data_IF_326925205992
#
_entry.id   IF_326925205992
#
_cell.length_a   1.000
_cell.length_b   1.000
_cell.length_c   1.000
_cell.angle_alpha   90.00
_cell.angle_beta   90.00
_cell.angle_gamma   90.00
#
_symmetry.space_group_name_H-M   'P 1'
#
loop_
_entity.id
_entity.type
_entity.pdbx_description
1 polymer ?
#
# COMPACT_ATOMS: atom_id res chain seq x y z
N UNK A 1 1.72 -2.24 37.60
CA UNK A 1 3.35 -2.37 37.42
C UNK A 1 3.78 -2.10 35.84
N UNK A 2 4.18 -0.64 35.48
CA UNK A 2 4.44 0.39 34.71
C UNK A 2 6.26 -0.26 34.62
N UNK A 3 6.16 -1.32 33.42
CA UNK A 3 7.59 -1.88 32.48
C UNK A 3 7.69 -1.18 31.50
N UNK A 4 7.00 -1.14 30.67
CA UNK A 4 7.04 -1.05 28.84
C UNK A 4 7.85 -0.20 28.10
N UNK A 5 8.31 0.96 28.71
CA UNK A 5 9.37 2.48 28.26
C UNK A 5 10.53 2.19 28.19
N UNK A 6 11.19 1.14 28.56
CA UNK A 6 12.66 1.41 28.44
C UNK A 6 13.37 0.49 27.52
N UNK A 7 12.52 -0.26 26.25
CA UNK A 7 13.44 -1.05 25.02
C UNK A 7 13.50 -0.29 24.16
N UNK A 8 12.32 0.93 23.78
CA UNK A 8 11.73 1.79 22.38
C UNK A 8 13.30 2.42 22.46
N UNK A 9 14.41 2.57 23.19
CA UNK A 9 15.01 3.73 22.86
C UNK A 9 16.57 3.60 21.93
N UNK A 10 16.77 1.30 21.71
CA UNK A 10 17.43 1.09 21.06
C UNK A 10 17.54 1.22 19.73
N UNK A 11 16.20 0.24 19.44
CA UNK A 11 16.05 -0.18 18.07
C UNK A 11 15.79 1.22 16.93
N UNK A 12 14.88 2.40 18.03
CA UNK A 12 14.52 3.36 17.11
C UNK A 12 16.18 4.50 16.83
N UNK A 13 17.43 3.72 17.49
CA UNK A 13 18.50 4.65 17.06
C UNK A 13 19.41 4.04 15.66
N UNK A 14 19.41 2.43 15.52
CA UNK A 14 19.83 1.72 14.86
C UNK A 14 18.73 2.00 13.01
N UNK A 15 17.55 2.18 13.58
CA UNK A 15 17.07 2.79 12.08
C UNK A 15 17.17 4.24 11.97
N UNK A 16 17.42 5.16 12.58
CA UNK A 16 18.13 6.90 12.95
C UNK A 16 19.23 6.88 11.78
N UNK A 17 20.15 6.05 12.02
CA UNK A 17 22.08 5.56 11.45
C UNK A 17 21.77 5.15 9.58
N UNK A 18 20.74 4.82 9.56
CA UNK A 18 20.42 4.18 8.08
C UNK A 18 19.33 5.36 7.51
N UNK A 19 18.63 5.85 8.18
CA UNK A 19 17.41 6.75 7.48
C UNK A 19 18.02 8.63 7.25
N UNK A 20 18.86 8.90 7.71
CA UNK A 20 19.52 9.84 7.72
C UNK A 20 21.07 10.35 6.56
N UNK A 21 20.70 9.02 6.02
CA UNK A 21 21.41 8.92 4.40
C UNK A 21 20.42 9.32 3.31
N UNK A 22 19.35 9.64 3.58
CA UNK A 22 17.87 9.76 2.53
C UNK A 22 16.91 11.25 2.44
N UNK A 23 17.41 11.85 3.63
CA UNK A 23 17.27 13.21 4.13
C UNK A 23 18.42 14.08 3.18
N UNK A 24 17.25 14.38 2.27
CA UNK A 24 17.79 15.39 1.25
C UNK A 24 18.29 16.97 2.16
N UNK A 25 18.97 17.33 2.10
CA UNK A 25 19.27 19.28 1.73
C UNK A 25 18.08 19.56 1.03
N UNK A 26 17.48 20.56 1.30
CA UNK A 26 16.71 21.71 0.30
C UNK A 26 17.47 21.28 -0.70
N UNK A 27 17.26 21.00 -1.98
CA UNK A 27 18.28 21.51 -3.34
C UNK A 27 17.97 22.33 -3.58
N UNK A 28 19.59 23.44 -3.22
CA UNK A 28 19.38 24.76 -3.25
C UNK A 28 19.14 24.76 -4.99
N UNK A 29 18.30 25.92 -5.33
CA UNK A 29 17.71 25.94 -6.77
C UNK A 29 18.95 26.21 -7.78
N UNK A 30 19.91 26.73 -7.18
CA UNK A 30 20.94 27.71 -8.32
C UNK A 30 22.47 25.72 -8.29
N UNK A 31 22.49 25.29 -7.31
CA UNK A 31 23.56 24.14 -7.53
C UNK A 31 23.12 23.23 -8.55
N UNK A 32 24.06 22.85 -9.42
CA UNK A 32 23.73 21.96 -10.92
C UNK A 32 23.55 20.73 -10.56
N UNK A 33 22.37 20.28 -10.78
CA UNK A 33 21.91 18.66 -10.58
C UNK A 33 22.85 17.67 -10.21
N UNK A 34 23.06 17.81 -8.71
CA UNK A 34 23.83 16.52 -8.46
C UNK A 34 23.10 15.38 -8.73
N UNK A 35 23.70 14.23 -9.11
CA UNK A 35 22.59 12.96 -9.25
C UNK A 35 21.82 12.42 -8.45
N UNK A 36 20.93 12.00 -8.31
CA UNK A 36 19.90 11.27 -7.43
C UNK A 36 20.36 10.06 -6.89
N UNK A 37 21.28 9.89 -5.88
CA UNK A 37 21.71 8.91 -5.27
C UNK A 37 21.31 7.48 -5.63
N UNK A 38 21.81 6.20 -6.06
CA UNK A 38 21.21 5.01 -6.94
C UNK A 38 20.24 4.54 -5.73
N UNK A 39 19.14 3.90 -5.44
CA UNK A 39 18.01 3.91 -4.80
C UNK A 39 19.00 2.30 -3.66
N UNK A 40 19.24 2.13 -3.05
CA UNK A 40 19.82 0.71 -2.09
C UNK A 40 18.75 0.06 -2.08
N UNK A 41 19.62 -1.63 -1.84
CA UNK A 41 18.13 -2.79 -2.24
C UNK A 41 17.70 -2.37 -0.79
N UNK A 42 18.04 -2.21 0.53
CA UNK A 42 16.79 -2.03 1.85
C UNK A 42 16.26 -0.59 1.44
N UNK A 43 16.43 0.34 1.00
CA UNK A 43 15.46 1.25 0.56
C UNK A 43 14.57 1.04 -0.59
N UNK A 44 14.88 0.00 -1.23
CA UNK A 44 14.00 -0.41 -2.50
C UNK A 44 12.86 -1.31 -1.49
N UNK A 45 13.42 -2.14 -0.52
CA UNK A 45 12.24 -3.00 0.21
C UNK A 45 11.63 -2.50 1.21
N UNK A 46 11.69 -1.36 2.01
CA UNK A 46 11.30 -0.17 2.58
C UNK A 46 10.14 0.21 1.95
N UNK A 47 10.72 0.78 0.62
CA UNK A 47 9.56 1.13 -0.51
C UNK A 47 8.52 0.47 -0.81
N UNK A 48 8.84 -1.06 -0.86
CA UNK A 48 8.16 -2.11 -1.01
C UNK A 48 7.00 -2.55 0.08
N UNK A 49 7.37 -2.05 1.36
CA UNK A 49 6.59 -2.54 2.59
C UNK A 49 5.83 -1.73 2.78
N UNK A 50 6.20 -0.22 2.38
CA UNK A 50 5.25 0.70 2.16
C UNK A 50 3.80 0.71 1.52
N UNK A 51 4.40 0.17 0.46
CA UNK A 51 3.23 -0.22 -0.72
C UNK A 51 2.68 -1.38 -0.45
N UNK A 52 2.59 -2.24 0.68
CA UNK A 52 2.17 -3.73 1.27
C UNK A 52 0.88 -2.87 2.05
N UNK A 53 1.69 -1.89 2.77
CA UNK A 53 0.83 -1.14 4.23
C UNK A 53 -0.16 -0.32 3.31
N UNK A 54 -0.24 0.52 2.43
CA UNK A 54 -1.60 0.71 1.50
C UNK A 54 -2.35 0.39 1.11
N UNK A 55 -1.62 -1.26 0.62
CA UNK A 55 -2.62 -2.11 -0.43
C UNK A 55 -2.93 -3.54 1.12
N UNK A 56 -2.76 -2.72 2.10
CA UNK A 56 -3.50 -3.83 3.20
C UNK A 56 -4.83 -3.02 3.79
N UNK A 57 -4.73 -1.75 3.79
CA UNK A 57 -5.31 -0.45 4.17
C UNK A 57 -6.61 -0.45 3.20
N UNK A 58 -6.10 -0.12 1.62
CA UNK A 58 -6.78 -0.08 0.56
C UNK A 58 -8.09 -1.22 0.12
N UNK A 59 -7.26 -2.31 0.09
CA UNK A 59 -7.75 -3.35 -0.37
C UNK A 59 -9.44 -3.95 -0.18
N UNK A 60 -8.83 -4.50 1.37
CA UNK A 60 -9.97 -4.73 2.22
C UNK A 60 -11.42 -3.91 2.07
N UNK A 61 -11.27 -2.56 1.81
CA UNK A 61 -13.06 -1.60 1.07
C UNK A 61 -13.41 -2.48 -0.03
N UNK A 62 -12.62 -3.43 -0.74
CA UNK A 62 -13.68 -3.82 -2.07
C UNK A 62 -14.70 -4.38 -1.07
N UNK A 63 -14.78 -4.94 -0.21
CA UNK A 63 -15.52 -6.11 0.42
C UNK A 63 -16.35 -5.09 1.64
N UNK A 64 -16.00 -3.85 2.34
CA UNK A 64 -16.89 -3.59 3.26
C UNK A 64 -17.70 -2.37 2.97
N UNK A 65 -19.02 -2.86 3.18
CA UNK A 65 -20.01 -1.94 2.46
C UNK A 65 -20.34 -1.15 3.97
N UNK A 66 -19.81 -1.23 4.81
CA UNK A 66 -20.04 0.02 5.49
C UNK A 66 -20.80 1.35 5.61
N UNK A 67 -20.19 1.45 4.52
CA UNK A 67 -20.15 3.35 4.15
C UNK A 67 -21.73 3.38 3.41
N UNK A 68 -22.49 2.28 3.03
CA UNK A 68 -23.56 2.15 2.49
C UNK A 68 -24.68 1.89 3.48
N UNK A 69 -25.93 2.85 3.37
CA UNK A 69 -26.11 3.58 2.45
C UNK A 69 -26.07 5.38 2.48
N UNK A 70 -24.69 5.41 3.54
CA UNK A 70 -25.36 7.05 4.45
C UNK A 70 -24.41 7.89 3.45
N UNK A 71 -23.69 7.52 2.51
CA UNK A 71 -22.83 8.53 1.62
C UNK A 71 -23.41 8.60 0.06
N UNK A 72 -24.52 8.71 -0.03
CA UNK A 72 -25.41 8.62 -1.52
C UNK A 72 -25.49 10.20 -2.20
N UNK A 73 -24.43 10.32 -3.27
CA UNK A 73 -25.23 11.00 -4.39
C UNK A 73 -24.97 10.48 -5.62
N UNK A 74 -24.08 9.64 -6.27
CA UNK A 74 -23.56 8.41 -7.39
C UNK A 74 -22.30 8.07 -7.52
N UNK A 75 -22.37 6.62 -7.48
CA UNK A 75 -21.48 5.76 -7.99
C UNK A 75 -20.37 6.78 -8.80
N UNK A 76 -18.92 7.06 -9.15
CA UNK A 76 -17.94 6.05 -7.99
C UNK A 76 -18.26 6.31 -6.43
N UNK A 77 -18.46 5.14 -5.43
CA UNK A 77 -18.30 6.07 -3.88
C UNK A 77 -16.80 6.50 -3.99
N UNK A 78 -16.98 6.95 -2.80
CA UNK A 78 -15.61 7.75 -2.07
C UNK A 78 -15.02 6.99 -0.46
N UNK A 79 -14.38 7.04 -0.73
CA UNK A 79 -13.78 6.84 1.01
C UNK A 79 -12.27 7.57 1.51
N UNK A 80 -12.46 8.36 2.59
CA UNK A 80 -11.64 9.21 2.48
C UNK A 80 -10.59 8.93 3.81
N UNK A 81 -9.18 8.49 4.10
CA UNK A 81 -8.37 8.18 4.74
C UNK A 81 -8.28 9.48 5.70
N UNK A 82 -8.24 9.63 6.91
CA UNK A 82 -8.57 10.75 7.62
C UNK A 82 -6.46 11.33 8.43
N UNK A 83 -5.72 10.29 8.03
CA UNK A 83 -3.89 10.35 8.52
C UNK A 83 -4.06 9.42 9.35
N UNK A 84 -5.14 9.14 10.07
CA UNK A 84 -5.24 8.77 11.83
C UNK A 84 -4.56 7.19 11.84
N UNK A 85 -4.01 6.36 10.82
CA UNK A 85 -3.32 5.24 10.70
C UNK A 85 -1.93 5.47 9.82
N UNK A 86 -1.65 6.58 9.74
CA UNK A 86 -0.33 7.29 8.60
C UNK A 86 -0.62 7.19 7.25
N UNK A 87 -2.24 6.79 6.75
CA UNK A 87 -2.49 6.78 5.69
C UNK A 87 -3.74 7.92 5.52
N UNK A 88 -3.40 8.67 4.37
CA UNK A 88 -4.47 10.12 4.14
C UNK A 88 -4.60 9.82 2.71
N UNK A 89 -6.14 10.66 1.98
CA UNK A 89 -5.99 10.75 0.58
C UNK A 89 -7.56 9.99 0.39
N UNK A 90 -7.88 9.98 -1.11
CA UNK A 90 -9.03 9.57 -1.48
C UNK A 90 -8.95 8.73 -1.86
N UNK A 91 -10.08 7.56 -1.84
CA UNK A 91 -10.16 6.51 -3.29
C UNK A 91 -11.55 6.66 -3.59
N UNK A 92 -11.61 6.47 -4.61
CA UNK A 92 -13.08 5.78 -5.18
C UNK A 92 -13.20 4.95 -5.54
N UNK A 93 -14.88 4.11 -5.27
CA UNK A 93 -14.96 2.54 -5.02
C UNK A 93 -16.11 2.08 -6.35
N UNK A 94 -16.04 2.12 -7.82
CA UNK A 94 -16.58 1.50 -8.72
C UNK A 94 -17.03 0.15 -8.24
N UNK A 95 -18.31 0.12 -8.06
CA UNK A 95 -19.02 -1.28 -7.51
C UNK A 95 -19.49 -1.91 -9.42
N UNK A 96 -19.09 -3.00 -9.97
CA UNK A 96 -19.90 -3.48 -11.28
C UNK A 96 -20.30 -4.57 -11.40
N UNK A 97 -20.94 -4.88 -12.78
CA UNK A 97 -21.89 -6.14 -12.62
C UNK A 97 -21.23 -6.91 -14.04
N UNK A 98 -20.29 -8.04 -14.29
CA UNK A 98 -20.54 -9.03 -15.08
C UNK A 98 -18.78 -8.88 -15.56
N UNK A 99 -18.57 -7.91 -15.68
CA UNK A 99 -17.15 -7.62 -15.53
C UNK A 99 -16.70 -6.16 -14.44
N UNK A 100 -15.13 -5.97 -15.05
CA UNK A 100 -14.48 -4.80 -14.79
C UNK A 100 -14.72 -3.49 -15.13
N UNK A 101 -15.74 -4.06 -16.17
CA UNK A 101 -15.76 -3.20 -17.41
C UNK A 101 -17.67 -2.47 -17.48
N UNK A 102 -18.21 -3.41 -16.78
CA UNK A 102 -19.38 -3.61 -16.66
C UNK A 102 -20.85 -2.56 -16.69
N UNK A 103 -21.51 -2.63 -16.26
CA UNK A 103 -22.50 -1.62 -15.66
C UNK A 103 -22.50 -1.22 -14.31
N UNK A 104 -22.44 -0.38 -13.45
CA UNK A 104 -22.56 0.13 -12.16
C UNK A 104 -23.56 -1.17 -11.39
N UNK A 105 -23.60 -1.36 -10.77
CA UNK A 105 -24.29 -1.92 -9.56
C UNK A 105 -24.77 -1.47 -8.62
N UNK A 106 -26.26 -1.80 -8.70
CA UNK A 106 -27.19 -0.61 -8.27
C UNK A 106 -26.86 -0.59 -6.67
N UNK A 107 -26.62 -1.77 -6.29
CA UNK A 107 -26.02 -1.92 -5.03
C UNK A 107 -24.68 -2.58 -4.83
N UNK A 108 -23.67 -2.68 -3.98
CA UNK A 108 -22.33 -2.85 -3.90
C UNK A 108 -22.45 -4.27 -3.70
N UNK A 109 -23.38 -4.98 -3.00
CA UNK A 109 -23.35 -6.42 -2.60
C UNK A 109 -24.52 -7.38 -3.75
N UNK A 110 -24.60 -6.51 -5.08
CA UNK A 110 -24.97 -7.27 -5.98
C UNK A 110 -23.90 -7.60 -7.02
N UNK A 111 -22.67 -6.72 -7.50
CA UNK A 111 -21.74 -6.75 -7.78
C UNK A 111 -20.65 -8.00 -8.16
N UNK A 112 -20.37 -8.23 -9.34
CA UNK A 112 -19.23 -9.05 -9.43
C UNK A 112 -17.92 -8.77 -9.14
N UNK A 113 -17.57 -7.02 -9.53
CA UNK A 113 -16.31 -6.58 -9.50
C UNK A 113 -15.98 -5.54 -8.70
N UNK A 114 -15.14 -4.80 -8.40
CA UNK A 114 -15.21 -3.54 -7.76
C UNK A 114 -13.48 -2.80 -8.57
N UNK A 115 -14.02 -2.03 -9.24
CA UNK A 115 -12.35 -0.96 -8.85
C UNK A 115 -12.18 0.08 -8.12
N UNK A 116 -11.14 -0.10 -7.86
CA UNK A 116 -10.45 1.15 -6.55
C UNK A 116 -9.38 1.72 -7.37
N UNK A 117 -9.69 2.92 -7.22
CA UNK A 117 -8.94 4.42 -7.78
C UNK A 117 -8.66 5.29 -6.94
N UNK A 118 -7.41 5.90 -7.16
CA UNK A 118 -7.41 7.21 -6.57
C UNK A 118 -8.04 8.03 -6.79
N UNK A 119 -8.61 9.56 -6.51
CA UNK A 119 -9.54 10.62 -6.96
C UNK A 119 -7.80 11.90 -7.49
N UNK A 120 -8.24 11.79 -8.84
CA UNK A 120 -7.80 12.98 -8.96
C UNK A 120 -7.86 13.99 -8.69
N UNK A 121 -6.77 15.20 -8.45
CA UNK A 121 -4.89 14.93 -8.57
C UNK A 121 -4.63 14.11 -7.37
N UNK A 122 -5.08 13.41 -6.35
CA UNK A 122 -4.61 13.46 -5.29
C UNK A 122 -4.49 11.54 -5.07
N UNK A 123 -3.35 11.60 -4.69
CA UNK A 123 -2.85 9.49 -4.37
C UNK A 123 -3.17 9.57 -3.31
N UNK A 124 -3.01 8.23 -2.42
CA UNK A 124 -3.21 7.90 -0.96
C UNK A 124 -1.14 8.30 -0.22
N UNK A 125 -1.43 9.46 0.49
CA UNK A 125 0.21 9.61 1.11
C UNK A 125 0.33 8.77 2.57
N UNK A 126 1.30 8.19 2.27
CA UNK A 126 1.52 7.63 3.63
C UNK A 126 2.74 8.34 4.28
N UNK A 127 2.30 9.02 5.38
CA UNK A 127 3.44 9.10 6.36
C UNK A 127 4.49 8.43 7.28
N UNK A 128 5.61 8.38 6.68
CA UNK A 128 6.11 7.24 7.42
C UNK A 128 6.87 7.79 8.98
N UNK A 129 6.49 6.73 9.85
CA UNK A 129 7.51 7.01 11.16
C UNK A 129 7.99 8.37 11.58
N UNK A 130 9.09 8.62 10.52
CA UNK A 130 10.11 9.31 10.62
C UNK A 130 9.91 10.92 10.23
N UNK A 131 8.24 11.29 9.75
CA UNK A 131 7.40 11.85 9.01
C UNK A 131 7.81 12.36 7.41
N UNK A 132 8.62 11.59 6.60
CA UNK A 132 8.94 11.68 5.66
C UNK A 132 7.30 11.11 4.52
N UNK A 133 6.91 11.38 3.55
CA UNK A 133 5.95 10.80 2.81
C UNK A 133 6.52 10.71 2.11
N UNK A 134 5.08 9.70 1.17
CA UNK A 134 5.09 8.46 -0.17
C UNK A 134 3.60 9.06 -0.54
N UNK A 135 4.09 9.58 -1.98
CA UNK A 135 2.40 9.66 -2.78
C UNK A 135 2.34 7.93 -3.34
N UNK A 136 1.17 7.66 -3.19
CA UNK A 136 0.89 6.34 -4.23
C UNK A 136 -0.57 6.47 -4.96
N UNK A 137 -0.60 6.28 -6.16
CA UNK A 137 -1.57 6.30 -7.46
C UNK A 137 -1.14 4.51 -7.58
N UNK A 138 -2.46 4.70 -7.84
CA UNK A 138 -3.20 3.12 -7.97
C UNK A 138 -4.41 2.93 -8.59
N UNK A 139 -4.48 1.69 -9.33
CA UNK A 139 -5.77 1.02 -9.82
C UNK A 139 -6.17 -0.84 -8.83
N UNK A 140 -6.71 -1.03 -8.15
CA UNK A 140 -6.95 -1.97 -7.62
C UNK A 140 -7.91 -2.65 -8.52
N UNK A 141 -8.60 -3.74 -9.75
CA UNK A 141 -9.17 -4.46 -10.02
C UNK A 141 -9.50 -5.76 -9.45
N UNK A 142 -10.76 -5.95 -8.30
CA UNK A 142 -11.11 -7.30 -7.88
C UNK A 142 -12.39 -7.27 -8.10
N UNK A 143 -12.13 -9.25 -8.37
CA UNK A 143 -13.28 -10.28 -8.31
C UNK A 143 -13.86 -10.23 -6.93
N UNK A 144 -15.15 -10.36 -7.15
CA UNK A 144 -16.15 -10.25 -5.50
C UNK A 144 -16.73 -11.73 -5.50
N UNK A 145 -16.50 -12.06 -4.41
CA UNK A 145 -16.92 -13.45 -4.07
C UNK A 145 -18.05 -13.30 -2.30
N UNK A 146 -19.67 -13.19 -2.99
CA UNK A 146 -20.32 -13.32 -1.60
C UNK A 146 -20.86 -14.64 -1.55
N UNK A 147 -20.76 -14.31 -0.05
CA UNK A 147 -21.11 -15.64 1.10
C UNK A 147 -21.25 -15.61 2.52
N UNK A 148 -21.03 -15.92 3.07
CA UNK A 148 -20.82 -15.63 4.45
C UNK A 148 -19.78 -15.45 5.11
N UNK A 149 -18.54 -15.37 4.33
CA UNK A 149 -17.01 -14.48 4.49
C UNK A 149 -17.42 -13.62 2.73
N UNK A 150 -17.43 -12.56 2.90
CA UNK A 150 -17.33 -11.76 2.14
C UNK A 150 -15.64 -11.76 1.76
N UNK A 151 -15.18 -12.09 0.43
CA UNK A 151 -13.85 -11.74 -0.17
C UNK A 151 -13.78 -11.05 -1.65
N UNK A 152 -12.37 -10.67 -1.87
CA UNK A 152 -12.43 -10.27 -2.96
C UNK A 152 -10.83 -10.87 -3.32
N UNK A 153 -10.63 -11.12 -4.67
CA UNK A 153 -9.37 -11.36 -5.03
C UNK A 153 -8.88 -10.43 -6.34
N UNK A 154 -8.32 -10.11 -5.85
CA UNK A 154 -7.25 -8.47 -6.84
C UNK A 154 -7.06 -9.20 -8.26
N UNK A 155 -6.90 -9.04 -9.23
CA UNK A 155 -6.79 -9.68 -10.37
C UNK A 155 -5.60 -8.97 -11.16
N UNK A 156 -4.93 -9.59 -11.72
CA UNK A 156 -3.78 -8.87 -12.76
C UNK A 156 -3.80 -7.71 -13.61
N UNK A 157 -3.30 -6.67 -13.39
CA UNK A 157 -3.52 -5.53 -14.22
C UNK A 157 -3.64 -4.61 -12.97
N UNK A 158 -3.67 -5.09 -11.99
CA UNK A 158 -4.11 -4.03 -10.93
C UNK A 158 -2.46 -3.67 -10.41
N UNK A 159 -2.26 -2.66 -9.93
CA UNK A 159 -1.22 -2.07 -9.55
C UNK A 159 -0.68 -0.30 -9.83
N UNK A 160 0.31 0.57 -9.54
CA UNK A 160 0.13 2.16 -9.78
C UNK A 160 1.64 2.55 -9.66
N UNK A 161 1.63 3.39 -9.46
CA UNK A 161 3.18 3.99 -9.20
C UNK A 161 3.49 4.38 -7.71
N UNK A 162 4.19 4.61 -7.15
CA UNK A 162 4.93 5.49 -6.23
C UNK A 162 6.31 6.50 -6.06
N UNK A 163 5.61 7.12 -5.60
CA UNK A 163 6.87 8.88 -5.54
C UNK A 163 7.13 9.08 -4.12
N UNK A 164 8.05 8.93 -4.15
CA UNK A 164 9.10 9.53 -2.59
C UNK A 164 9.76 10.33 -2.70
N UNK A 165 10.24 11.65 -2.59
CA UNK A 165 11.18 13.03 -3.25
C UNK A 165 10.66 12.82 -4.49
N UNK A 166 12.35 12.95 -5.13
CA UNK A 166 13.05 12.49 -6.77
C UNK A 166 12.50 10.94 -7.24
N UNK A 167 12.62 9.74 -6.54
CA UNK A 167 12.20 8.42 -6.79
C UNK A 167 10.51 8.60 -7.23
N UNK A 168 11.13 7.69 -8.39
CA UNK A 168 9.55 7.03 -9.10
C UNK A 168 9.54 5.88 -8.78
N UNK A 169 8.89 4.74 -8.97
CA UNK A 169 8.90 3.32 -8.92
C UNK A 169 7.18 2.79 -9.20
N UNK A 170 7.21 1.67 -9.77
CA UNK A 170 5.94 0.99 -10.61
C UNK A 170 5.90 -0.09 -9.42
N UNK A 171 4.55 -0.49 -9.16
CA UNK A 171 4.19 -1.97 -8.53
C UNK A 171 2.91 -2.68 -9.27
N UNK A 172 2.87 -3.95 -9.34
CA UNK A 172 1.49 -4.44 -9.67
C UNK A 172 1.58 -5.40 -8.46
N UNK A 173 0.05 -5.70 -8.72
CA UNK A 173 -0.62 -6.43 -7.61
C UNK A 173 -1.35 -7.59 -8.20
N UNK A 174 -1.31 -8.87 -8.16
CA UNK A 174 -1.26 -10.05 -8.67
C UNK A 174 -1.98 -11.37 -7.40
N UNK A 175 -3.33 -12.39 -8.05
CA UNK A 175 -3.80 -12.87 -6.98
C UNK A 175 -3.74 -12.69 -4.96
N UNK A 176 -3.90 -11.54 -5.24
CA UNK A 176 -4.02 -11.40 -3.61
C UNK A 176 -5.40 -11.49 -3.38
N UNK A 177 -5.54 -12.18 -2.26
CA UNK A 177 -7.36 -12.36 -1.57
C UNK A 177 -7.01 -11.48 -0.46
N UNK A 178 -8.15 -10.88 -0.02
CA UNK A 178 -9.04 -10.12 0.88
C UNK A 178 -10.01 -10.09 1.50
N UNK A 179 -10.24 -10.16 2.78
CA UNK A 179 -11.49 -10.30 3.14
C UNK A 179 -11.41 -9.18 4.31
N UNK A 180 -12.92 -8.50 4.88
CA UNK A 180 -13.30 -7.45 5.58
C UNK A 180 -12.34 -7.30 6.75
N UNK A 181 -11.98 -8.60 7.49
CA UNK A 181 -11.38 -8.23 8.71
C UNK A 181 -10.39 -8.92 9.10
N UNK A 182 -9.40 -9.45 7.99
CA UNK A 182 -8.39 -9.94 8.07
C UNK A 182 -7.23 -9.64 7.02
N UNK A 183 -6.12 -10.09 7.62
CA UNK A 183 -5.02 -9.79 6.59
C UNK A 183 -5.26 -10.40 5.41
N UNK A 184 -4.20 -9.87 4.19
CA UNK A 184 -4.60 -10.01 2.78
C UNK A 184 -3.80 -11.65 2.73
N UNK A 185 -3.93 -12.40 2.15
CA UNK A 185 -3.54 -14.15 1.80
C UNK A 185 -3.32 -14.44 0.26
N UNK A 186 -2.58 -14.32 0.09
CA UNK A 186 -1.96 -14.87 -1.01
C UNK A 186 -1.35 -14.02 -2.10
N UNK A 187 -0.86 -14.35 -3.49
CA UNK A 187 -0.12 -13.31 -4.11
C UNK A 187 0.42 -12.13 -3.98
N UNK A 188 1.58 -12.50 -4.89
CA UNK A 188 2.42 -11.26 -4.85
C UNK A 188 2.12 -9.88 -4.97
N UNK A 189 3.00 -8.89 -4.22
CA UNK A 189 2.94 -7.44 -5.07
C UNK A 189 4.66 -7.47 -5.73
N UNK A 190 4.82 -7.05 -6.81
CA UNK A 190 5.87 -6.24 -7.33
C UNK A 190 6.30 -5.36 -7.30
N UNK A 191 7.22 -5.01 -6.51
CA UNK A 191 7.73 -3.57 -6.87
C UNK A 191 8.97 -3.38 -7.73
N UNK A 192 9.18 -2.49 -9.04
CA UNK A 192 10.13 -2.33 -9.53
C UNK A 192 11.10 -1.38 -9.51
N UNK A 193 11.99 -0.50 -8.28
CA UNK A 193 12.30 0.65 -8.26
C UNK A 193 14.22 0.81 -8.74
N UNK A 194 14.20 1.58 -9.79
CA UNK A 194 15.71 1.69 -10.08
C UNK A 194 16.34 -0.04 -10.86
N UNK A 195 16.83 -0.89 -10.42
CA UNK A 195 17.40 -1.84 -10.61
C UNK A 195 16.82 -3.26 -9.74
N UNK A 196 16.09 -3.11 -8.32
CA UNK A 196 15.94 -3.72 -7.22
C UNK A 196 14.36 -4.14 -8.27
N UNK A 197 14.04 -5.17 -8.48
CA UNK A 197 12.84 -5.76 -8.14
C UNK A 197 12.71 -6.78 -6.58
N UNK A 198 11.45 -6.42 -6.28
CA UNK A 198 11.19 -6.54 -4.92
C UNK A 198 10.01 -7.24 -4.75
N UNK A 199 9.10 -8.64 -4.38
CA UNK A 199 8.60 -9.11 -4.28
C UNK A 199 7.70 -9.43 -2.73
N UNK A 200 6.85 -8.70 -2.59
CA UNK A 200 6.05 -8.77 -1.40
C UNK A 200 5.08 -9.91 -1.21
N UNK A 201 4.85 -10.96 -0.09
CA UNK A 201 4.32 -11.70 -0.39
C UNK A 201 3.52 -11.72 1.57
N UNK A 202 2.10 -11.72 1.06
CA UNK A 202 1.36 -11.85 2.29
C UNK A 202 0.93 -13.35 2.55
N UNK A 203 0.56 -14.01 4.13
CA UNK A 203 0.56 -14.98 4.37
C UNK A 203 -0.34 -14.97 5.47
N UNK A 204 -1.44 -13.89 5.08
CA UNK A 204 -2.51 -14.01 6.63
C UNK A 204 -2.23 -13.42 7.70
N UNK A 205 -1.06 -12.83 7.67
CA UNK A 205 -0.98 -12.31 9.15
C UNK A 205 -0.58 -10.70 8.69
N UNK A 206 -0.08 -10.14 10.15
CA UNK A 206 0.52 -8.73 9.86
C UNK A 206 1.95 -8.76 9.36
N UNK A 207 2.77 -9.97 9.43
CA UNK A 207 4.09 -10.11 8.81
C UNK A 207 3.68 -10.73 7.07
N UNK A 208 4.45 -9.35 6.78
CA UNK A 208 4.95 -10.09 5.09
C UNK A 208 6.05 -10.17 5.14
N UNK A 209 6.80 -11.01 3.85
CA UNK A 209 7.72 -11.58 3.69
C UNK A 209 8.01 -10.71 2.51
N UNK A 210 9.67 -9.94 1.96
CA UNK A 210 10.16 -9.54 1.25
C UNK A 210 11.48 -10.27 0.38
N UNK A 211 11.34 -10.56 -0.98
CA UNK A 211 12.15 -11.21 -1.93
C UNK A 211 12.89 -10.16 -2.59
N UNK A 212 14.20 -9.92 -2.45
CA UNK A 212 14.89 -9.37 -3.36
C UNK A 212 15.77 -10.45 -4.59
N UNK A 213 15.07 -9.90 -5.79
CA UNK A 213 15.40 -11.09 -6.90
C UNK A 213 15.42 -12.67 -6.96
N UNK A 214 14.02 -12.29 -6.48
CA UNK A 214 13.54 -14.26 -6.13
C UNK A 214 14.04 -14.63 -4.12
N UNK A 215 15.17 -13.89 -3.30
CA UNK A 215 15.47 -14.43 -2.37
C UNK A 215 15.02 -13.71 -1.53
N UNK A 216 14.31 -14.47 -0.50
CA UNK A 216 13.48 -14.21 0.76
C UNK A 216 14.94 -13.36 1.76
N UNK A 217 14.60 -12.17 1.85
CA UNK A 217 15.65 -11.30 2.31
C UNK A 217 15.16 -10.53 3.88
N UNK A 218 14.01 -9.78 3.82
CA UNK A 218 13.42 -9.53 4.92
C UNK A 218 11.92 -9.88 5.08
N UNK A 219 11.35 -9.59 6.62
CA UNK A 219 10.41 -9.64 6.80
C UNK A 219 9.73 -7.71 7.49
N UNK A 220 8.48 -7.59 7.05
CA UNK A 220 8.44 -6.48 7.23
C UNK A 220 6.89 -6.79 8.27
N UNK A 221 6.73 -5.90 9.23
CA UNK A 221 5.72 -5.85 10.76
C UNK A 221 4.62 -4.53 10.25
N UNK A 222 3.32 -5.22 9.91
CA UNK A 222 2.17 -3.88 8.85
C UNK A 222 2.37 -3.37 10.60
N UNK A 223 2.09 -3.78 11.49
CA UNK A 223 1.58 -3.23 12.62
C UNK A 223 2.54 -2.45 13.30
N UNK A 224 3.54 -2.79 13.55
CA UNK A 224 5.05 -2.00 13.94
C UNK A 224 5.84 -1.10 13.20
N UNK A 225 5.24 -1.45 11.92
CA UNK A 225 6.17 -0.98 10.68
C UNK A 225 8.23 -0.92 11.23
N UNK A 226 8.67 -1.97 11.30
CA UNK A 226 9.60 -2.44 11.14
C UNK A 226 10.05 -4.07 9.96
N UNK A 227 11.01 -3.52 9.60
CA UNK A 227 12.21 -4.18 8.57
C UNK A 227 12.94 -4.77 9.65
N UNK A 228 12.69 -6.07 8.92
CA UNK A 228 13.84 -7.03 10.05
C UNK A 228 14.39 -7.74 8.82
N UNK A 229 16.03 -7.88 8.61
CA UNK A 229 16.41 -8.76 7.56
C UNK A 229 16.81 -10.47 8.55
N UNK A 230 16.83 -11.71 7.74
CA UNK A 230 16.10 -12.66 7.63
C UNK A 230 17.37 -13.84 7.73
#
# INVERSE_FOLDING_TARGET
MKIKECKRSLAALAVLALLAAFWGCESDPVAPHDPIPALTEEGAANQAAMIALAVNEVAPLAVDYSLWPAAKTDPPYQYYFDGSDNIDGTVALDYRNGSPTGTHAAVPALAGFVTIFNVYPEGVTITTPLGGQLNITATIIAALTHGLNESAEILTGSGGTLEAGAYSAVFTIEDLVVTRDGWPTGGPIVFTGGRHEVEVMFNGTAVVTLSLDGVDRWTFNLDTLTLTEI
#
